data_IF_116507088999
#
_entry.id   IF_116507088999
#
_cell.length_a   1.000
_cell.length_b   1.000
_cell.length_c   1.000
_cell.angle_alpha   90.00
_cell.angle_beta   90.00
_cell.angle_gamma   90.00
#
_symmetry.space_group_name_H-M   'P 1'
#
loop_
_entity.id
_entity.type
_entity.pdbx_description
1 polymer ?
#
# COMPACT_ATOMS: atom_id res chain seq x y z
N UNK A 1 -24.72 -7.33 -15.31
CA UNK A 1 -25.40 -7.08 -13.69
C UNK A 1 -23.90 -6.71 -13.07
N UNK A 2 -24.49 -5.82 -13.24
CA UNK A 2 -23.08 -4.92 -11.98
C UNK A 2 -23.57 -5.87 -10.69
N UNK A 3 -22.09 -5.33 -9.91
CA UNK A 3 -21.95 -6.01 -8.33
C UNK A 3 -23.09 -5.40 -7.31
N UNK A 4 -23.82 -4.03 -7.31
CA UNK A 4 -25.44 -3.17 -7.42
C UNK A 4 -26.47 -3.89 -7.14
N UNK A 5 -26.37 -4.44 -8.41
CA UNK A 5 -27.93 -4.86 -8.94
C UNK A 5 -27.67 -6.70 -8.20
N UNK A 6 -26.55 -7.14 -7.99
CA UNK A 6 -26.48 -8.28 -7.96
C UNK A 6 -26.80 -8.31 -6.11
N UNK A 7 -26.42 -7.51 -5.80
CA UNK A 7 -26.29 -7.13 -4.07
C UNK A 7 -28.08 -6.96 -3.97
N UNK A 8 -28.83 -6.03 -4.77
CA UNK A 8 -30.10 -5.20 -4.27
C UNK A 8 -30.78 -6.84 -4.54
N UNK A 9 -30.72 -7.84 -5.58
CA UNK A 9 -31.29 -9.17 -5.79
C UNK A 9 -31.12 -10.25 -4.23
N UNK A 10 -30.29 -10.17 -3.73
CA UNK A 10 -29.76 -11.03 -2.79
C UNK A 10 -29.90 -10.43 -1.06
N UNK A 11 -30.68 -9.54 -1.25
CA UNK A 11 -31.37 -8.60 0.15
C UNK A 11 -31.80 -9.43 0.84
N UNK A 12 -31.86 -10.26 2.04
CA UNK A 12 -32.58 -10.46 2.56
C UNK A 12 -32.74 -12.50 1.92
N UNK A 13 -31.62 -12.80 1.24
CA UNK A 13 -31.91 -14.20 0.68
C UNK A 13 -30.92 -15.36 1.58
N UNK A 14 -31.75 -15.74 2.33
CA UNK A 14 -30.59 -17.10 3.25
C UNK A 14 -30.37 -17.75 2.19
N UNK A 15 -30.35 -18.40 1.33
CA UNK A 15 -29.88 -19.33 -0.39
C UNK A 15 -28.53 -18.52 -0.21
N UNK A 16 -28.27 -17.83 -0.13
CA UNK A 16 -26.98 -16.62 -0.64
C UNK A 16 -25.96 -16.87 0.29
N UNK A 17 -26.41 -16.46 1.35
CA UNK A 17 -25.36 -16.10 2.85
C UNK A 17 -25.33 -17.53 3.21
N UNK A 18 -25.69 -18.58 3.17
CA UNK A 18 -25.38 -20.09 2.97
C UNK A 18 -24.68 -20.28 2.12
N UNK A 19 -24.48 -19.93 0.82
CA UNK A 19 -23.69 -20.14 -0.11
C UNK A 19 -22.40 -19.69 0.23
N UNK A 20 -22.13 -18.17 0.91
CA UNK A 20 -20.79 -17.82 0.72
C UNK A 20 -20.20 -18.29 1.92
N UNK A 21 -19.00 -18.50 1.87
CA UNK A 21 -17.79 -19.10 2.98
C UNK A 21 -16.94 -18.02 3.19
N UNK A 22 -16.28 -17.99 4.35
CA UNK A 22 -14.74 -17.31 4.67
C UNK A 22 -15.13 -16.16 4.21
N UNK A 23 -14.17 -15.17 3.65
CA UNK A 23 -13.95 -13.92 3.46
C UNK A 23 -14.44 -13.21 2.68
N UNK A 24 -15.11 -14.21 1.81
CA UNK A 24 -15.76 -13.58 0.40
C UNK A 24 -17.48 -12.88 1.40
N UNK A 25 -18.03 -13.90 2.09
CA UNK A 25 -18.97 -13.76 3.48
C UNK A 25 -19.22 -12.76 3.98
N UNK A 26 -18.17 -11.54 4.55
CA UNK A 26 -17.50 -10.74 4.93
C UNK A 26 -17.40 -9.56 4.23
N UNK A 27 -16.66 -9.72 3.20
CA UNK A 27 -17.13 -8.49 2.46
C UNK A 27 -18.52 -8.09 1.75
N UNK A 28 -19.17 -9.13 0.90
CA UNK A 28 -20.68 -9.25 1.06
C UNK A 28 -21.58 -8.75 1.79
N UNK A 29 -21.47 -9.11 3.11
CA UNK A 29 -22.45 -8.16 4.23
C UNK A 29 -21.69 -6.88 4.49
N UNK A 30 -20.52 -6.12 4.82
CA UNK A 30 -20.02 -5.01 4.53
C UNK A 30 -20.58 -4.41 3.41
N UNK A 31 -21.09 -4.64 2.13
CA UNK A 31 -21.56 -4.16 0.75
C UNK A 31 -22.93 -3.99 1.21
N UNK A 32 -23.82 -4.86 1.65
CA UNK A 32 -25.14 -5.08 2.10
C UNK A 32 -25.30 -3.87 2.81
N UNK A 33 -24.64 -4.04 4.21
CA UNK A 33 -24.87 -2.90 5.13
C UNK A 33 -24.38 -1.62 4.80
N UNK A 34 -23.66 -1.41 3.65
CA UNK A 34 -23.94 0.08 3.15
C UNK A 34 -24.84 0.38 2.36
N UNK A 35 -24.88 -0.41 1.56
CA UNK A 35 -26.16 -0.49 0.71
C UNK A 35 -27.42 0.20 1.31
N UNK A 36 -27.67 -0.70 2.25
CA UNK A 36 -29.21 -0.35 3.39
C UNK A 36 -28.47 1.40 4.04
N UNK A 37 -27.65 1.43 4.36
CA UNK A 37 -27.30 3.12 5.20
C UNK A 37 -27.54 4.02 3.63
N UNK A 38 -27.47 3.87 2.58
CA UNK A 38 -27.35 4.43 1.59
C UNK A 38 -28.92 4.85 1.51
N UNK A 39 -29.58 3.47 1.30
CA UNK A 39 -30.86 3.42 1.08
C UNK A 39 -31.53 4.66 2.15
N UNK A 40 -31.11 4.24 3.10
CA UNK A 40 -31.79 5.07 4.54
C UNK A 40 -31.51 6.68 4.82
N UNK A 41 -30.21 7.22 4.02
CA UNK A 41 -29.97 8.25 3.75
C UNK A 41 -31.02 8.99 3.23
N UNK A 42 -30.93 8.41 2.06
CA UNK A 42 -31.45 8.59 0.31
C UNK A 42 -32.90 8.80 0.61
N UNK A 43 -33.68 7.57 0.72
CA UNK A 43 -35.07 7.67 0.97
C UNK A 43 -36.06 7.45 2.47
N UNK A 44 -35.11 8.18 3.48
CA UNK A 44 -35.95 8.09 4.59
C UNK A 44 -36.37 6.69 4.94
N UNK A 45 -35.32 5.55 5.26
CA UNK A 45 -35.82 3.86 5.18
C UNK A 45 -35.16 4.03 6.42
N UNK A 46 -35.79 2.36 7.36
CA UNK A 46 -34.60 1.85 7.93
C UNK A 46 -34.00 0.17 7.68
N UNK A 47 -33.83 0.26 6.36
CA UNK A 47 -33.32 -1.15 6.05
C UNK A 47 -31.91 -1.37 6.46
N UNK A 48 -30.90 -0.65 7.19
CA UNK A 48 -29.81 -0.88 7.75
C UNK A 48 -30.38 -1.67 9.43
N UNK A 49 -31.23 -1.02 9.89
CA UNK A 49 -31.81 -1.35 11.34
C UNK A 49 -32.07 -2.94 11.09
N UNK A 50 -33.08 -3.23 9.88
CA UNK A 50 -34.03 -4.61 9.57
C UNK A 50 -32.79 -5.32 9.08
N UNK A 51 -31.49 -5.39 8.35
CA UNK A 51 -30.27 -6.08 8.40
C UNK A 51 -29.93 -6.23 9.27
N UNK A 52 -29.50 -5.69 10.35
CA UNK A 52 -28.50 -6.01 11.48
C UNK A 52 -29.65 -7.11 12.80
N UNK A 53 -30.83 -6.97 12.46
CA UNK A 53 -31.76 -7.29 13.10
C UNK A 53 -32.08 -8.61 12.53
N UNK A 54 -32.09 -8.99 11.15
CA UNK A 54 -31.59 -10.22 10.47
C UNK A 54 -30.57 -10.85 10.88
N UNK A 55 -29.41 -10.39 10.89
CA UNK A 55 -28.08 -10.97 10.69
C UNK A 55 -27.98 -11.86 12.13
N UNK A 56 -28.72 -10.88 13.48
CA UNK A 56 -28.82 -11.09 14.24
C UNK A 56 -29.62 -12.72 14.72
N UNK A 57 -30.48 -12.31 13.79
CA UNK A 57 -31.92 -13.60 14.40
C UNK A 57 -31.46 -14.84 13.67
N UNK A 58 -30.24 -14.72 12.30
CA UNK A 58 -29.64 -16.02 11.62
C UNK A 58 -28.83 -16.48 12.16
N UNK A 59 -28.21 -15.72 13.35
CA UNK A 59 -26.99 -16.38 14.36
C UNK A 59 -25.41 -15.99 13.21
N UNK A 60 -25.74 -14.94 12.70
CA UNK A 60 -24.69 -15.12 11.27
C UNK A 60 -23.63 -14.48 12.11
N UNK A 61 -22.47 -15.05 11.86
CA UNK A 61 -20.76 -14.59 12.64
C UNK A 61 -20.47 -13.57 11.52
N UNK A 62 -20.76 -11.72 11.72
CA UNK A 62 -20.84 -10.60 10.76
C UNK A 62 -19.71 -10.29 12.04
N UNK A 63 -18.53 -9.59 11.72
CA UNK A 63 -17.56 -8.76 12.59
C UNK A 63 -17.70 -7.50 11.46
N UNK A 64 -18.33 -5.92 11.66
CA UNK A 64 -18.49 -5.10 10.65
C UNK A 64 -16.98 -4.51 11.18
N UNK A 65 -16.61 -4.92 11.90
CA UNK A 65 -15.08 -3.98 12.59
C UNK A 65 -14.05 -4.88 12.67
N UNK A 66 -13.34 -4.81 11.12
CA UNK A 66 -12.36 -5.88 10.78
C UNK A 66 -11.06 -6.05 12.36
N UNK A 67 -11.21 -6.78 12.52
CA UNK A 67 -10.30 -7.47 13.69
C UNK A 67 -8.51 -6.94 13.32
N UNK A 68 -8.38 -6.05 13.23
CA UNK A 68 -7.21 -5.61 12.73
C UNK A 68 -6.06 -5.49 13.71
N UNK A 69 -6.85 -5.89 15.16
CA UNK A 69 -5.48 -6.25 16.18
C UNK A 69 -5.34 -7.35 16.23
N UNK A 70 -5.49 -8.35 15.20
CA UNK A 70 -4.71 -9.74 14.93
C UNK A 70 -3.44 -8.74 14.45
N UNK A 71 -2.38 -8.63 15.26
CA UNK A 71 -0.77 -8.63 15.16
C UNK A 71 -0.69 -9.89 14.92
N UNK A 72 -0.58 -10.64 13.76
CA UNK A 72 0.00 -11.71 13.62
C UNK A 72 1.65 -11.18 14.07
N UNK A 73 2.35 -11.57 14.40
CA UNK A 73 3.57 -11.67 14.78
C UNK A 73 3.83 -12.04 13.61
N UNK A 74 3.87 -11.46 12.63
CA UNK A 74 4.48 -12.04 11.31
C UNK A 74 5.89 -12.48 11.48
N UNK A 75 6.26 -13.25 11.24
CA UNK A 75 7.79 -13.98 11.18
C UNK A 75 8.12 -12.55 10.69
N UNK A 76 9.43 -12.39 11.69
CA UNK A 76 10.50 -11.08 11.91
C UNK A 76 11.13 -11.12 10.66
N UNK A 77 11.02 -10.09 9.46
CA UNK A 77 11.60 -10.90 7.89
C UNK A 77 12.55 -9.05 8.20
N UNK A 78 13.65 -9.76 8.43
CA UNK A 78 14.90 -8.94 8.17
C UNK A 78 15.60 -8.28 6.97
N UNK A 79 15.93 -6.81 7.03
CA UNK A 79 16.38 -6.21 5.58
C UNK A 79 17.48 -7.09 5.22
N UNK A 80 18.11 -8.24 5.63
CA UNK A 80 19.14 -9.09 5.30
C UNK A 80 18.60 -10.24 4.38
N UNK A 81 17.24 -10.84 4.71
CA UNK A 81 16.62 -11.78 4.21
C UNK A 81 15.84 -10.95 3.12
N UNK A 82 15.20 -10.10 3.28
CA UNK A 82 15.01 -9.18 1.81
C UNK A 82 16.23 -9.09 0.94
N UNK A 83 17.29 -7.99 1.41
CA UNK A 83 18.23 -8.53 0.27
C UNK A 83 18.67 -9.45 -0.49
N UNK A 84 18.86 -10.40 0.49
CA UNK A 84 19.06 -12.22 0.03
C UNK A 84 17.98 -12.71 -1.24
N UNK A 85 16.61 -11.82 -0.78
CA UNK A 85 16.08 -12.51 -1.89
C UNK A 85 15.77 -11.43 -3.21
N UNK A 86 16.09 -10.42 -2.86
CA UNK A 86 16.12 -9.62 -3.85
C UNK A 86 17.50 -10.22 -5.00
N UNK A 87 18.15 -10.36 -4.25
CA UNK A 87 19.53 -10.82 -5.21
C UNK A 87 18.98 -12.17 -6.20
N UNK A 88 18.00 -13.02 -5.54
CA UNK A 88 17.79 -13.83 -6.60
C UNK A 88 16.52 -13.88 -7.89
N UNK A 89 16.34 -12.25 -7.70
CA UNK A 89 15.82 -11.82 -9.35
C UNK A 89 16.31 -11.42 -10.67
N UNK A 90 15.98 -11.90 -11.18
CA UNK A 90 16.44 -11.20 -12.61
C UNK A 90 17.09 -9.71 -12.30
N UNK A 91 17.76 -9.54 -12.91
CA UNK A 91 18.39 -7.72 -12.91
C UNK A 91 17.57 -6.47 -12.48
N UNK A 92 16.52 -6.29 -13.64
CA UNK A 92 15.53 -5.38 -13.84
C UNK A 92 14.56 -5.32 -12.43
N UNK A 93 13.89 -6.87 -11.90
CA UNK A 93 13.05 -6.62 -10.64
C UNK A 93 13.55 -6.44 -9.91
N UNK A 94 14.91 -6.95 -9.55
CA UNK A 94 16.04 -6.79 -8.64
C UNK A 94 16.00 -5.46 -8.16
N UNK A 95 16.74 -4.59 -9.26
CA UNK A 95 16.44 -2.98 -9.61
C UNK A 95 14.94 -2.26 -8.95
N UNK A 96 13.93 -2.81 -9.51
CA UNK A 96 12.86 -2.53 -8.82
C UNK A 96 12.52 -2.63 -7.58
N UNK A 97 12.72 -3.53 -7.01
CA UNK A 97 12.50 -4.27 -5.59
C UNK A 97 13.15 -3.17 -4.60
N UNK A 98 14.74 -2.79 -5.20
CA UNK A 98 15.31 -1.95 -4.18
C UNK A 98 14.98 -0.71 -4.21
N UNK A 99 14.28 -0.18 -6.22
CA UNK A 99 13.65 1.44 -5.84
C UNK A 99 12.82 1.40 -4.76
N UNK A 100 11.64 0.29 -4.92
CA UNK A 100 10.78 0.28 -3.57
C UNK A 100 10.73 -0.05 -2.37
N UNK A 101 12.37 -0.71 -2.30
CA UNK A 101 12.87 -0.23 -1.06
C UNK A 101 13.21 0.97 -0.49
N UNK A 102 14.20 1.64 -1.39
CA UNK A 102 15.06 2.65 -1.08
C UNK A 102 13.71 3.96 -0.69
N UNK A 103 12.89 4.12 -1.71
CA UNK A 103 11.69 5.01 -1.75
C UNK A 103 10.71 5.20 -1.11
N UNK A 104 10.30 3.76 -0.16
CA UNK A 104 9.06 3.36 0.00
C UNK A 104 7.63 3.64 -0.19
N UNK A 105 7.47 3.65 -1.60
CA UNK A 105 6.26 4.04 -2.41
C UNK A 105 5.56 2.95 -2.68
N UNK A 106 4.47 3.07 -3.02
CA UNK A 106 3.31 2.06 -2.91
C UNK A 106 3.25 1.31 -4.55
N UNK A 107 3.17 0.50 -4.54
CA UNK A 107 3.54 -0.57 -5.77
C UNK A 107 3.06 -0.01 -7.46
N UNK A 108 2.02 0.92 -6.67
CA UNK A 108 1.68 1.42 -8.30
C UNK A 108 1.86 2.87 -8.25
N UNK A 109 2.27 3.72 -7.40
CA UNK A 109 3.70 4.70 -6.87
C UNK A 109 4.91 4.24 -7.77
N UNK A 110 5.08 3.41 -7.42
CA UNK A 110 6.75 2.95 -7.62
C UNK A 110 6.45 2.57 -9.15
N UNK A 111 5.79 2.15 -9.69
CA UNK A 111 5.63 1.88 -11.21
C UNK A 111 5.87 3.13 -11.98
N UNK A 112 5.05 3.71 -11.62
CA UNK A 112 4.92 4.96 -12.03
C UNK A 112 6.30 6.41 -12.20
N UNK A 113 6.94 5.93 -10.67
CA UNK A 113 7.60 6.54 -10.28
C UNK A 113 9.08 6.37 -11.58
N UNK A 114 9.08 4.51 -10.78
CA UNK A 114 10.13 3.99 -12.04
C UNK A 114 10.19 4.12 -13.31
N UNK A 115 9.23 4.08 -14.16
CA UNK A 115 8.99 4.37 -15.60
C UNK A 115 9.09 6.21 -16.07
N UNK A 116 9.08 6.92 -14.68
CA UNK A 116 9.48 8.05 -15.10
C UNK A 116 10.76 8.57 -14.56
N UNK A 117 11.51 7.71 -13.71
CA UNK A 117 12.42 8.44 -12.99
C UNK A 117 13.54 9.15 -13.59
N UNK A 118 14.10 8.89 -14.88
CA UNK A 118 14.80 9.84 -15.41
C UNK A 118 14.21 11.62 -15.84
N UNK A 119 12.85 11.73 -15.70
CA UNK A 119 12.17 13.02 -16.03
C UNK A 119 11.89 14.01 -14.67
N UNK A 120 11.37 12.90 -13.59
CA UNK A 120 11.22 13.38 -12.53
C UNK A 120 12.05 13.37 -11.18
N UNK A 121 13.77 12.37 -11.29
CA UNK A 121 14.53 12.79 -10.48
C UNK A 121 15.25 13.94 -10.61
N UNK A 122 15.80 15.10 -9.76
CA UNK A 122 16.16 16.17 -9.62
C UNK A 122 16.88 16.43 -8.40
N UNK A 123 18.37 16.75 -8.51
CA UNK A 123 19.15 16.61 -7.32
C UNK A 123 18.91 15.98 -6.32
N UNK A 124 18.64 14.82 -7.08
CA UNK A 124 18.24 13.30 -5.45
C UNK A 124 16.90 13.35 -5.12
N UNK A 125 15.67 14.07 -5.44
CA UNK A 125 14.66 14.46 -5.50
C UNK A 125 14.02 13.62 -6.22
N UNK A 126 12.76 12.96 -6.18
CA UNK A 126 11.73 13.10 -7.04
C UNK A 126 10.45 13.41 -6.88
N UNK A 127 9.76 14.48 -6.95
CA UNK A 127 9.25 15.11 -6.85
C UNK A 127 7.74 14.37 -7.62
N UNK A 128 6.03 13.53 -7.24
CA UNK A 128 5.57 12.85 -7.42
C UNK A 128 4.06 13.82 -7.79
N UNK A 129 3.64 13.86 -8.79
CA UNK A 129 1.95 14.56 -8.72
C UNK A 129 1.02 13.11 -9.50
N UNK A 130 0.03 13.42 -8.31
CA UNK A 130 -1.18 12.48 -8.32
C UNK A 130 -2.18 12.87 -8.36
N UNK A 131 -2.93 12.86 -9.34
CA UNK A 131 -4.83 13.06 -9.40
C UNK A 131 -5.52 12.27 -8.82
N UNK A 132 -5.18 12.22 -7.83
CA UNK A 132 -6.30 11.73 -6.77
C UNK A 132 -6.22 12.07 -5.30
N UNK A 133 -7.40 11.92 -4.15
CA UNK A 133 -7.62 12.41 -3.26
C UNK A 133 -7.07 12.04 -2.01
N UNK A 134 -6.85 10.85 -1.75
CA UNK A 134 -6.36 10.70 -0.88
C UNK A 134 -4.56 10.15 -0.69
N UNK A 135 -4.13 9.99 0.57
CA UNK A 135 -2.83 9.59 0.96
C UNK A 135 -1.78 8.99 -0.14
N UNK A 136 -1.15 10.22 -0.61
CA UNK A 136 -0.66 10.21 -2.06
C UNK A 136 0.90 10.82 -1.27
N UNK A 137 2.39 9.71 -1.93
CA UNK A 137 3.20 10.79 -1.48
C UNK A 137 3.97 11.51 -2.51
N UNK A 138 4.06 12.71 -2.28
CA UNK A 138 4.54 14.08 -2.98
C UNK A 138 6.00 13.78 -3.13
N UNK A 139 6.80 13.31 -2.60
CA UNK A 139 8.01 13.67 -2.73
C UNK A 139 8.81 11.84 -2.14
N UNK A 140 10.17 11.86 -2.99
CA UNK A 140 10.80 10.67 -2.36
C UNK A 140 12.39 10.89 -2.45
N UNK A 141 13.28 10.23 -1.53
CA UNK A 141 14.87 10.72 -2.87
C UNK A 141 14.93 9.62 -4.01
N UNK A 142 16.10 9.92 -4.36
CA UNK A 142 16.54 9.40 -5.84
C UNK A 142 17.71 8.92 -5.31
N UNK A 143 18.12 7.40 -5.02
CA UNK A 143 19.38 7.34 -5.33
C UNK A 143 20.20 7.19 -6.48
N UNK A 144 21.32 7.42 -6.37
CA UNK A 144 22.13 8.03 -7.59
C UNK A 144 22.44 6.90 -8.17
N UNK A 145 23.05 5.68 -7.37
CA UNK A 145 23.43 4.31 -7.87
C UNK A 145 22.18 3.97 -8.80
N UNK A 146 21.03 3.66 -7.79
CA UNK A 146 19.76 3.35 -8.49
C UNK A 146 19.41 3.72 -9.58
N UNK A 147 19.92 5.42 -10.00
CA UNK A 147 19.11 6.32 -11.08
C UNK A 147 20.12 5.83 -12.46
N UNK A 148 21.21 5.36 -12.14
CA UNK A 148 21.95 5.01 -13.28
C UNK A 148 21.29 3.39 -13.46
N UNK A 149 21.16 3.08 -12.56
CA UNK A 149 21.07 1.53 -13.34
C UNK A 149 19.79 0.66 -13.56
N UNK A 150 18.44 1.96 -13.62
CA UNK A 150 17.00 2.30 -14.04
C UNK A 150 17.03 2.24 -15.59
N UNK A 151 17.08 1.01 -16.15
CA UNK A 151 16.31 1.26 -17.75
C UNK A 151 15.36 0.13 -17.95
N UNK A 152 14.54 0.72 -18.80
CA UNK A 152 13.04 0.68 -19.49
C UNK A 152 12.10 0.45 -18.39
N UNK A 153 10.90 -0.25 -18.20
CA UNK A 153 10.02 -0.08 -18.18
C UNK A 153 9.41 -1.23 -17.07
N UNK A 154 8.44 -0.97 -16.59
CA UNK A 154 8.29 -2.09 -15.26
C UNK A 154 5.96 -1.82 -15.63
N UNK A 155 5.90 -2.82 -15.31
CA UNK A 155 4.06 -2.91 -15.71
C UNK A 155 3.64 -3.90 -14.53
N UNK A 156 2.55 -3.78 -13.69
CA UNK A 156 1.87 -4.49 -12.65
C UNK A 156 2.05 -6.28 -13.11
N UNK A 157 1.64 -6.27 -14.28
CA UNK A 157 1.75 -7.62 -14.74
C UNK A 157 2.97 -8.69 -14.60
N UNK A 158 3.80 -8.15 -14.87
CA UNK A 158 5.13 -8.45 -14.76
C UNK A 158 5.55 -8.66 -13.17
N UNK A 159 5.41 -7.34 -12.69
CA UNK A 159 5.38 -7.28 -11.04
C UNK A 159 5.24 -8.92 -10.44
N UNK A 160 3.42 -8.77 -10.82
CA UNK A 160 2.97 -9.73 -10.20
C UNK A 160 3.36 -11.26 -10.49
N UNK A 161 3.87 -11.25 -11.38
CA UNK A 161 4.46 -13.03 -11.97
C UNK A 161 5.99 -13.29 -11.28
N UNK A 162 7.07 -12.40 -11.38
CA UNK A 162 8.02 -12.34 -11.07
C UNK A 162 8.60 -11.60 -9.84
N UNK A 163 7.81 -11.41 -8.86
CA UNK A 163 7.51 -10.90 -7.73
C UNK A 163 6.88 -10.94 -6.53
N UNK A 164 6.13 -12.56 -6.85
CA UNK A 164 5.69 -12.62 -6.10
C UNK A 164 6.07 -13.46 -4.45
N UNK A 165 5.52 -13.40 -3.39
CA UNK A 165 6.01 -13.33 -1.66
C UNK A 165 6.20 -14.67 -1.78
N UNK A 166 6.14 -15.77 -2.60
CA UNK A 166 6.85 -17.34 -2.51
C UNK A 166 8.62 -16.86 -3.10
N UNK A 167 8.56 -15.86 -3.78
CA UNK A 167 9.59 -15.91 -4.30
C UNK A 167 10.84 -14.51 -3.06
N UNK A 168 10.03 -13.90 -2.99
CA UNK A 168 10.47 -12.39 -1.98
C UNK A 168 10.83 -13.11 -0.79
N UNK A 169 10.27 -13.85 -0.21
CA UNK A 169 9.81 -14.31 1.44
C UNK A 169 8.88 -13.36 2.01
N UNK A 170 8.47 -12.41 1.25
CA UNK A 170 7.82 -11.30 1.84
C UNK A 170 6.55 -11.14 0.75
N UNK A 171 5.12 -10.47 1.03
CA UNK A 171 4.65 -9.52 0.15
C UNK A 171 5.42 -8.25 -0.01
N UNK A 172 5.49 -7.60 -1.63
CA UNK A 172 5.70 -6.25 -2.14
C UNK A 172 5.54 -5.15 -0.67
N UNK A 173 4.57 -5.01 -0.59
CA UNK A 173 4.37 -3.94 0.59
C UNK A 173 5.49 -3.66 1.88
N UNK A 174 6.03 -5.05 2.23
CA UNK A 174 6.69 -5.13 3.14
C UNK A 174 8.40 -4.27 2.99
N UNK A 175 8.56 -4.52 1.88
CA UNK A 175 9.53 -3.02 1.13
C UNK A 175 9.26 -2.01 1.94
N UNK A 176 8.22 -1.46 2.10
CA UNK A 176 7.84 -0.13 2.36
C UNK A 176 7.86 -0.40 3.80
N UNK A 177 7.72 -1.32 4.69
CA UNK A 177 7.47 -1.07 5.72
C UNK A 177 8.68 -0.99 6.55
N UNK A 178 9.67 -1.89 6.10
CA UNK A 178 11.16 -1.92 5.99
C UNK A 178 11.80 -0.46 5.83
N UNK A 179 11.42 0.28 4.59
CA UNK A 179 12.43 1.38 4.60
C UNK A 179 11.74 2.35 5.39
N UNK A 180 9.87 2.02 5.73
CA UNK A 180 9.52 3.18 7.16
C UNK A 180 10.52 2.67 8.63
N UNK A 181 10.82 1.62 8.94
CA UNK A 181 11.61 1.60 9.63
C UNK A 181 13.01 2.13 9.73
N UNK A 182 13.85 2.06 8.53
CA UNK A 182 14.87 2.09 8.31
C UNK A 182 15.25 4.14 8.41
N UNK A 183 14.29 4.67 7.84
CA UNK A 183 14.39 6.21 7.96
C UNK A 183 13.80 6.64 9.21
N UNK A 184 12.54 5.79 9.95
CA UNK A 184 12.33 6.41 11.02
C UNK A 184 13.42 6.19 12.11
N UNK A 185 14.14 5.27 12.14
CA UNK A 185 15.44 4.47 13.47
C UNK A 185 16.56 5.48 13.04
N UNK A 186 16.88 5.31 11.55
CA UNK A 186 18.35 5.84 11.01
C UNK A 186 18.41 7.40 11.17
N UNK A 187 16.96 7.96 10.30
CA UNK A 187 17.45 9.57 10.08
C UNK A 187 16.27 10.09 11.11
N UNK A 188 15.00 10.14 10.91
CA UNK A 188 13.83 11.00 11.17
C UNK A 188 12.70 10.60 10.65
N UNK A 189 11.64 10.30 12.34
CA UNK A 189 10.79 9.67 12.27
C UNK A 189 9.63 10.84 11.62
N UNK A 190 9.75 11.89 11.69
CA UNK A 190 8.92 12.51 10.45
C UNK A 190 9.25 12.97 9.02
N UNK A 191 10.42 12.38 8.43
CA UNK A 191 10.45 12.36 7.14
C UNK A 191 9.95 11.01 6.92
N UNK A 192 10.11 9.82 7.54
CA UNK A 192 9.56 8.47 7.25
C UNK A 192 8.11 8.76 6.91
N UNK A 193 7.53 9.14 7.41
CA UNK A 193 5.84 9.43 7.47
C UNK A 193 5.72 10.93 6.01
N UNK A 194 6.49 11.42 5.50
CA UNK A 194 6.29 12.17 5.18
C UNK A 194 6.42 11.81 3.68
N UNK A 195 7.90 11.33 3.16
CA UNK A 195 7.84 9.89 2.28
C UNK A 195 6.88 8.73 2.07
N UNK A 196 6.51 8.50 3.42
CA UNK A 196 5.09 7.57 2.83
C UNK A 196 4.04 8.15 2.82
N UNK A 197 3.86 9.62 2.47
CA UNK A 197 2.49 10.36 2.41
C UNK A 197 1.87 10.05 3.49
N UNK A 198 1.94 9.91 4.71
CA UNK A 198 1.06 8.96 5.91
C UNK A 198 0.58 10.60 6.61
N UNK A 199 1.48 11.73 6.39
CA UNK A 199 1.21 13.31 7.21
C UNK A 199 1.04 14.47 5.87
N UNK A 200 -0.05 15.14 5.46
CA UNK A 200 -0.18 16.01 4.21
C UNK A 200 -1.39 16.94 3.91
N UNK A 201 -1.27 17.79 4.89
CA UNK A 201 -2.15 19.06 4.63
C UNK A 201 -0.89 20.16 3.38
N UNK A 202 -1.84 20.86 2.62
CA UNK A 202 -0.50 21.35 1.61
C UNK A 202 0.27 22.70 2.49
N UNK A 203 -0.04 23.08 3.93
CA UNK A 203 1.07 23.81 4.51
C UNK A 203 1.93 23.15 4.96
N UNK A 204 2.02 22.21 5.03
CA UNK A 204 2.91 20.42 4.97
C UNK A 204 4.44 21.02 4.23
N UNK A 205 3.97 20.74 2.76
CA UNK A 205 4.91 21.17 1.64
C UNK A 205 6.15 22.26 1.94
N UNK A 206 5.95 23.49 2.56
CA UNK A 206 6.95 24.42 2.90
C UNK A 206 7.87 23.58 4.23
N UNK A 207 7.18 22.95 4.82
CA UNK A 207 8.26 22.39 6.09
C UNK A 207 9.11 21.33 5.33
N UNK A 208 8.89 20.33 4.58
CA UNK A 208 9.29 19.47 4.51
C UNK A 208 10.18 19.13 3.34
N UNK A 209 10.38 20.37 2.55
CA UNK A 209 11.10 20.20 1.39
C UNK A 209 12.83 20.83 2.24
N UNK A 210 13.19 21.87 2.76
CA UNK A 210 13.97 21.95 4.28
C UNK A 210 14.30 20.42 4.96
N UNK A 211 13.27 19.96 4.89
CA UNK A 211 13.66 18.49 5.89
C UNK A 211 14.01 17.64 5.21
N UNK A 212 13.84 17.41 3.69
CA UNK A 212 14.28 16.68 3.04
C UNK A 212 15.90 16.62 2.22
N UNK A 213 16.03 18.12 2.25
CA UNK A 213 17.57 18.56 1.76
C UNK A 213 18.14 18.42 2.91
N UNK A 214 18.12 18.59 4.16
CA UNK A 214 19.24 18.75 5.81
C UNK A 214 18.88 16.90 5.45
N UNK A 215 18.46 16.03 5.28
CA UNK A 215 18.32 14.65 5.91
C UNK A 215 18.90 13.93 4.61
N UNK A 216 19.29 14.22 2.79
CA UNK A 216 19.63 14.02 1.93
C UNK A 216 21.11 13.10 1.95
N UNK A 217 21.80 14.05 2.48
CA UNK A 217 23.46 13.25 2.52
C UNK A 217 23.07 11.89 3.53
N UNK A 218 22.77 11.75 4.51
CA UNK A 218 22.28 10.90 5.86
C UNK A 218 21.81 9.83 4.90
N UNK A 219 20.66 10.20 4.27
CA UNK A 219 19.87 9.08 3.42
C UNK A 219 20.91 8.38 2.64
N UNK A 220 21.66 8.91 1.53
CA UNK A 220 22.06 8.22 0.80
C UNK A 220 23.17 7.11 1.70
N UNK A 221 23.76 7.75 2.73
CA UNK A 221 24.49 7.39 3.63
C UNK A 221 24.00 6.11 3.89
N UNK A 222 23.01 5.95 4.57
CA UNK A 222 21.90 5.07 5.10
C UNK A 222 22.25 3.74 3.97
N UNK A 223 21.51 4.06 2.68
CA UNK A 223 21.34 3.62 1.83
C UNK A 223 22.42 2.95 1.16
N UNK A 224 23.47 3.59 0.63
CA UNK A 224 24.67 3.13 0.31
C UNK A 224 25.38 1.97 1.26
N UNK A 225 25.20 1.43 1.99
CA UNK A 225 25.55 0.34 2.88
C UNK A 225 24.44 -1.31 2.49
N UNK A 226 23.34 -0.63 1.88
CA UNK A 226 22.48 -1.61 1.50
C UNK A 226 22.64 -1.79 0.07
N UNK A 227 23.17 -1.22 -1.01
CA UNK A 227 23.42 -1.16 -2.34
C UNK A 227 24.27 -1.54 -2.91
N UNK A 228 25.73 -1.62 -2.07
CA UNK A 228 26.70 -2.21 -1.98
C UNK A 228 26.92 -3.83 -1.68
N UNK A 229 26.07 -4.34 -1.29
CA UNK A 229 25.82 -5.52 -1.16
C UNK A 229 24.97 -6.49 -2.58
#
# INVERSE_FOLDING_TARGET
MTNSEKASKLLFSDEFVMSVNGRKKQDYLKVMGNLCRYHDIKYDTNYHSQFTTWIKKKEIKWNPKSNRNNYHVAKQITLGDVLSSLGKLPPKYRIFGLFVLTTGLRTEEAIVAFNNHSRICRDGIMELFWDRKTKKTNAVFCHPTLHELIHGTINKTNIKRNMKSAILGCELRYLRKLNFTVIATKIDPLLAEFMQGRRGNISQRHYFLPLMNNNQKKWIKTWNKTLNH
#
